data_IF_058057257911
#
_entry.id   IF_058057257911
#
_cell.length_a   1.000
_cell.length_b   1.000
_cell.length_c   1.000
_cell.angle_alpha   90.00
_cell.angle_beta   90.00
_cell.angle_gamma   90.00
#
_symmetry.space_group_name_H-M   'P 1'
#
loop_
_entity.id
_entity.type
_entity.pdbx_description
1 polymer ?
#
# COMPACT_ATOMS: atom_id res chain seq x y z
N UNK A 1 -59.07 35.38 26.47
CA UNK A 1 -57.76 34.91 27.13
C UNK A 1 -56.86 34.77 25.99
N UNK A 2 -55.79 35.17 26.26
CA UNK A 2 -55.37 36.07 25.65
C UNK A 2 -53.89 35.18 24.59
N UNK A 3 -53.91 35.99 23.13
CA UNK A 3 -53.04 35.59 22.27
C UNK A 3 -51.35 36.06 22.91
N UNK A 4 -50.45 34.94 22.50
CA UNK A 4 -48.88 34.84 22.84
C UNK A 4 -48.93 34.80 21.86
N UNK A 5 -48.03 36.02 20.98
CA UNK A 5 -47.61 36.05 19.78
C UNK A 5 -46.08 35.68 19.95
N UNK A 6 -45.74 34.55 19.30
CA UNK A 6 -44.13 34.08 18.95
C UNK A 6 -43.80 34.80 17.76
N UNK A 7 -42.53 35.78 18.10
CA UNK A 7 -42.02 35.78 16.91
C UNK A 7 -41.23 34.97 16.05
N UNK A 8 -41.22 34.99 15.19
CA UNK A 8 -40.22 34.71 14.21
C UNK A 8 -38.99 35.25 14.22
N UNK A 9 -37.87 34.37 14.77
CA UNK A 9 -36.15 34.98 15.03
C UNK A 9 -35.96 34.43 13.49
N UNK A 10 -36.28 34.44 12.36
CA UNK A 10 -35.27 33.88 10.97
C UNK A 10 -33.34 33.67 11.15
N UNK A 11 -33.59 33.27 11.89
CA UNK A 11 -32.26 32.23 11.72
C UNK A 11 -31.77 32.05 9.87
N UNK A 12 -31.20 33.03 9.74
CA UNK A 12 -30.32 33.23 8.61
C UNK A 12 -29.40 32.17 8.30
N UNK A 13 -29.35 30.57 8.31
CA UNK A 13 -27.97 29.98 8.26
C UNK A 13 -27.16 30.19 7.07
N UNK A 14 -26.45 30.96 7.41
CA UNK A 14 -25.25 30.82 6.22
C UNK A 14 -24.14 29.82 6.43
N UNK A 15 -24.39 29.07 4.95
CA UNK A 15 -23.82 27.73 5.10
C UNK A 15 -21.95 28.06 4.66
N UNK A 16 -21.13 29.12 4.85
CA UNK A 16 -20.27 29.07 3.95
C UNK A 16 -19.25 29.67 4.98
N UNK A 17 -19.07 29.49 6.51
CA UNK A 17 -17.86 29.62 7.38
C UNK A 17 -17.95 28.35 8.56
N UNK A 18 -17.69 26.86 8.02
CA UNK A 18 -17.55 26.17 9.25
C UNK A 18 -15.96 26.25 9.86
N UNK A 19 -15.01 27.06 9.03
CA UNK A 19 -13.89 26.93 9.14
C UNK A 19 -13.27 28.57 9.49
N UNK A 20 -12.80 28.55 10.57
CA UNK A 20 -11.74 30.22 10.64
C UNK A 20 -11.21 30.42 9.66
N UNK A 21 -11.39 31.15 9.02
CA UNK A 21 -10.03 31.97 8.29
C UNK A 21 -8.61 32.13 8.54
N UNK A 22 -7.76 31.17 8.73
CA UNK A 22 -6.38 31.18 9.30
C UNK A 22 -5.21 31.47 8.23
N UNK A 23 -5.41 32.25 7.06
CA UNK A 23 -5.17 32.27 6.30
C UNK A 23 -4.97 34.13 5.73
N UNK A 24 -4.78 35.05 5.82
CA UNK A 24 -4.60 36.65 5.01
C UNK A 24 -4.68 35.74 3.75
N UNK A 25 -5.77 37.35 3.12
CA UNK A 25 -6.29 36.89 1.85
C UNK A 25 -4.72 37.06 0.59
N UNK A 26 -4.02 38.38 1.14
CA UNK A 26 -2.68 38.56 0.37
C UNK A 26 -2.04 37.20 -0.14
N UNK A 27 -2.25 36.30 0.05
CA UNK A 27 -1.48 35.04 -0.33
C UNK A 27 -2.36 34.22 -1.71
N UNK A 28 -3.42 34.82 -1.79
CA UNK A 28 -4.15 34.19 -3.26
C UNK A 28 -4.12 34.75 -4.33
N UNK A 29 -3.00 35.58 -4.33
CA UNK A 29 -2.66 36.05 -5.84
C UNK A 29 -1.49 35.07 -6.85
N UNK A 30 -1.82 33.64 -6.37
CA UNK A 30 -0.60 33.08 -7.01
C UNK A 30 -1.22 33.05 -8.50
N UNK A 31 -0.64 33.50 -9.59
CA UNK A 31 -1.41 33.67 -11.37
C UNK A 31 -1.48 31.64 -11.62
N UNK A 32 -2.71 32.17 -11.61
CA UNK A 32 -3.66 31.21 -12.33
C UNK A 32 -3.17 30.37 -13.66
N UNK A 33 -2.34 30.23 -14.15
CA UNK A 33 -2.30 29.11 -15.81
C UNK A 33 -3.20 28.71 -15.85
N UNK A 34 -3.91 29.49 -16.89
CA UNK A 34 -4.73 29.04 -17.79
C UNK A 34 -4.57 27.74 -17.96
N UNK A 35 -5.70 26.84 -17.12
CA UNK A 35 -5.93 25.04 -17.21
C UNK A 35 -6.15 25.05 -19.03
N UNK A 36 -5.51 23.78 -19.85
CA UNK A 36 -5.67 23.52 -20.78
C UNK A 36 -7.39 22.72 -20.91
N UNK A 37 -8.20 23.25 -21.72
CA UNK A 37 -9.68 23.37 -21.60
C UNK A 37 -9.67 21.67 -22.00
N UNK A 38 -10.42 20.77 -20.71
CA UNK A 38 -11.34 19.87 -21.54
C UNK A 38 -10.81 18.45 -21.44
N UNK A 39 -9.79 17.96 -21.32
CA UNK A 39 -9.72 16.51 -21.48
C UNK A 39 -9.09 15.95 -20.17
N UNK A 40 -10.58 15.63 -19.56
CA UNK A 40 -10.65 15.30 -17.85
C UNK A 40 -9.56 13.70 -17.44
N UNK A 41 -8.94 13.40 -18.55
CA UNK A 41 -8.05 12.35 -18.34
C UNK A 41 -6.93 12.14 -19.58
N UNK A 42 -5.89 12.70 -19.26
CA UNK A 42 -4.54 12.86 -19.72
C UNK A 42 -4.20 11.63 -20.09
N UNK A 43 -3.45 11.03 -21.30
CA UNK A 43 -2.83 9.82 -21.56
C UNK A 43 -1.84 9.72 -20.38
N UNK A 44 -1.25 10.16 -19.30
CA UNK A 44 -0.82 10.50 -18.81
C UNK A 44 -1.39 9.67 -17.31
N UNK A 45 -2.25 10.25 -17.48
CA UNK A 45 -3.45 9.33 -16.36
C UNK A 45 -3.67 7.72 -16.20
N UNK A 46 -4.09 7.83 -17.56
CA UNK A 46 -4.12 6.38 -18.04
C UNK A 46 -2.72 5.51 -17.79
N UNK A 47 -1.63 6.33 -18.22
CA UNK A 47 -0.39 5.10 -17.78
C UNK A 47 -0.39 5.05 -16.56
N UNK A 48 -0.18 5.83 -15.65
CA UNK A 48 -0.66 5.97 -14.27
C UNK A 48 -1.29 5.14 -13.82
N UNK A 49 -2.70 4.57 -14.11
CA UNK A 49 -3.50 4.22 -13.70
C UNK A 49 -3.46 2.67 -14.05
N UNK A 50 -2.91 2.48 -15.18
CA UNK A 50 -2.17 0.67 -15.60
C UNK A 50 -0.44 0.58 -14.43
N UNK A 51 -0.04 1.66 -14.62
CA UNK A 51 1.52 1.14 -13.26
C UNK A 51 0.18 0.46 -12.10
N UNK A 52 -0.53 1.97 -11.99
CA UNK A 52 -0.99 1.65 -10.35
C UNK A 52 -2.07 -0.01 -10.54
N UNK A 53 -2.53 -0.57 -11.29
CA UNK A 53 -3.28 -1.58 -11.51
C UNK A 53 -2.21 -3.13 -11.50
N UNK A 54 -1.08 -2.95 -12.30
CA UNK A 54 0.12 -3.71 -12.41
C UNK A 54 1.01 -3.84 -10.82
N UNK A 55 1.22 -2.94 -10.46
CA UNK A 55 1.83 -2.64 -8.87
C UNK A 55 0.74 -3.40 -7.92
N UNK A 56 -0.52 -3.37 -7.98
CA UNK A 56 -1.86 -4.04 -7.56
C UNK A 56 -1.50 -5.59 -7.63
N UNK A 57 -1.39 -6.44 -9.04
CA UNK A 57 -0.96 -7.43 -9.06
C UNK A 57 0.14 -8.13 -8.37
N UNK A 58 1.16 -7.25 -8.52
CA UNK A 58 2.91 -7.71 -7.67
C UNK A 58 2.53 -7.80 -6.71
N UNK A 59 1.92 -6.81 -5.51
CA UNK A 59 2.20 -6.72 -4.23
C UNK A 59 0.92 -7.76 -3.68
N UNK A 60 0.11 -8.25 -4.31
CA UNK A 60 -1.09 -9.26 -3.31
C UNK A 60 -0.23 -11.16 -4.17
N UNK A 61 0.41 -10.85 -5.66
CA UNK A 61 1.36 -12.09 -6.13
C UNK A 61 2.30 -12.19 -4.94
N UNK A 62 3.13 -11.54 -4.44
CA UNK A 62 4.04 -11.61 -2.91
C UNK A 62 3.05 -11.36 -1.65
N UNK A 63 2.22 -11.34 -1.41
CA UNK A 63 1.66 -11.61 -0.07
C UNK A 63 1.13 -13.55 -0.03
N UNK A 64 0.69 -13.71 -1.26
CA UNK A 64 0.23 -15.18 -1.08
C UNK A 64 1.53 -15.63 -1.42
N UNK A 65 2.76 -15.55 -1.82
CA UNK A 65 3.95 -16.38 -2.12
C UNK A 65 4.77 -16.13 -0.56
N UNK A 66 4.81 -14.93 -0.24
CA UNK A 66 5.24 -14.68 1.27
C UNK A 66 4.78 -15.47 2.20
N UNK A 67 3.12 -15.52 2.37
CA UNK A 67 2.76 -16.59 3.35
C UNK A 67 2.81 -18.12 2.94
N UNK A 68 3.25 -18.16 1.68
CA UNK A 68 3.24 -19.98 1.57
C UNK A 68 4.94 -20.21 2.08
N UNK A 69 6.11 -19.51 1.92
CA UNK A 69 6.89 -19.19 2.68
C UNK A 69 6.77 -19.37 4.01
N UNK A 70 6.41 -18.58 4.79
CA UNK A 70 6.15 -18.36 6.37
C UNK A 70 5.30 -19.92 6.96
N UNK A 71 4.38 -20.14 6.17
CA UNK A 71 3.67 -21.66 6.21
C UNK A 71 4.85 -22.85 6.08
N UNK A 72 5.81 -22.83 5.59
CA UNK A 72 6.71 -23.68 5.49
C UNK A 72 7.78 -23.46 6.36
N UNK A 73 7.83 -22.05 7.10
CA UNK A 73 8.72 -21.97 7.97
C UNK A 73 8.27 -22.63 9.01
N UNK A 74 6.71 -21.98 9.32
CA UNK A 74 6.08 -21.58 11.10
C UNK A 74 5.16 -22.66 10.74
N UNK A 75 5.15 -24.22 10.08
CA UNK A 75 4.09 -24.42 10.02
C UNK A 75 2.93 -23.76 9.29
N UNK A 76 1.60 -24.92 9.37
CA UNK A 76 0.69 -24.39 8.93
C UNK A 76 -0.51 -23.29 9.73
N UNK A 77 -0.14 -23.29 11.23
CA UNK A 77 -0.17 -22.86 12.10
C UNK A 77 -1.38 -21.20 11.82
N UNK A 78 -2.08 -21.10 12.28
CA UNK A 78 -2.56 -19.63 12.83
C UNK A 78 -2.24 -18.90 12.89
N UNK A 79 -1.23 -18.84 13.52
CA UNK A 79 0.15 -17.89 14.08
C UNK A 79 0.64 -17.44 12.41
N UNK A 80 0.88 -18.24 11.75
CA UNK A 80 1.58 -18.04 10.49
C UNK A 80 1.08 -16.87 9.60
N UNK A 81 0.02 -17.20 9.32
CA UNK A 81 -1.63 -16.68 8.76
C UNK A 81 -1.52 -15.11 9.38
N UNK A 82 -1.54 -14.94 10.64
CA UNK A 82 -1.65 -14.20 11.19
C UNK A 82 -0.36 -12.88 10.92
N UNK A 83 0.75 -13.80 11.23
CA UNK A 83 2.15 -13.07 11.54
C UNK A 83 2.32 -12.08 10.00
N UNK A 84 1.63 -12.63 9.09
CA UNK A 84 1.72 -12.26 7.43
C UNK A 84 0.90 -11.22 7.50
N UNK A 85 -0.18 -11.47 7.88
CA UNK A 85 -1.32 -10.39 7.45
C UNK A 85 -1.00 -8.92 8.57
N UNK A 86 -0.30 -9.39 9.55
CA UNK A 86 -0.30 -8.27 10.46
C UNK A 86 0.80 -7.32 9.99
N UNK A 87 1.86 -8.09 9.68
CA UNK A 87 3.51 -7.84 8.98
C UNK A 87 3.32 -6.87 7.73
N UNK A 88 1.87 -7.61 6.67
CA UNK A 88 1.95 -7.04 5.73
C UNK A 88 1.08 -5.74 5.89
N UNK A 89 -0.10 -5.84 6.70
CA UNK A 89 -1.44 -4.60 6.52
C UNK A 89 0.24 -3.51 7.32
N UNK A 90 0.31 -3.53 8.39
CA UNK A 90 0.91 -2.97 9.40
C UNK A 90 2.20 -1.86 8.67
N UNK A 91 2.66 -3.12 7.77
CA UNK A 91 3.83 -2.34 6.60
C UNK A 91 3.26 -1.34 5.54
N UNK A 92 1.91 -1.84 5.49
CA UNK A 92 1.40 -0.68 4.60
C UNK A 92 0.98 0.72 5.22
N UNK A 93 0.22 0.42 6.05
CA UNK A 93 -0.43 1.08 7.23
C UNK A 93 0.89 2.35 7.62
N UNK A 94 1.98 1.97 8.58
CA UNK A 94 3.13 2.34 8.06
C UNK A 94 3.61 3.49 7.10
N UNK A 95 3.99 2.89 6.11
CA UNK A 95 4.52 3.59 4.52
C UNK A 95 3.32 4.32 3.96
N UNK A 96 2.15 4.44 3.89
CA UNK A 96 1.05 4.82 3.78
C UNK A 96 0.90 6.33 4.62
N UNK A 97 0.94 6.09 5.77
CA UNK A 97 1.15 7.20 6.78
C UNK A 97 2.55 8.01 6.75
N UNK A 98 3.52 7.61 6.86
CA UNK A 98 5.08 8.06 6.51
C UNK A 98 4.99 9.48 4.98
N UNK A 99 4.24 8.33 3.96
CA UNK A 99 4.27 8.92 2.65
C UNK A 99 3.64 9.94 2.62
N UNK A 100 2.28 10.06 3.04
CA UNK A 100 0.72 11.35 3.22
C UNK A 100 1.51 12.17 3.94
N UNK A 101 2.27 12.45 5.01
CA UNK A 101 3.24 13.59 5.45
C UNK A 101 4.36 14.35 4.78
N UNK A 102 4.56 13.63 3.84
CA UNK A 102 6.27 14.02 3.27
C UNK A 102 5.56 14.24 1.64
N UNK A 103 4.45 13.34 1.37
CA UNK A 103 4.40 13.82 -0.27
C UNK A 103 3.97 15.41 -0.57
N UNK A 104 3.86 16.22 -0.04
CA UNK A 104 3.41 17.83 -0.24
C UNK A 104 4.84 17.59 -0.69
N UNK A 105 5.95 17.58 -0.39
CA UNK A 105 6.73 18.21 -0.50
C UNK A 105 7.91 17.20 -1.59
N UNK A 106 7.69 16.28 -2.18
CA UNK A 106 8.17 15.85 -3.40
C UNK A 106 8.02 16.77 -4.82
N UNK A 107 9.44 16.65 -5.17
CA UNK A 107 9.56 17.83 -6.22
C UNK A 107 9.34 16.61 -7.50
N UNK A 108 9.35 15.79 -7.50
CA UNK A 108 9.27 14.75 -7.90
C UNK A 108 8.66 13.21 -8.11
N UNK A 109 7.22 13.34 -7.72
CA UNK A 109 6.70 12.71 -7.20
C UNK A 109 6.75 11.03 -7.98
N UNK A 110 7.05 11.63 -9.56
CA UNK A 110 6.14 10.08 -9.90
C UNK A 110 7.91 9.62 -10.11
N UNK A 111 8.87 9.95 -9.86
CA UNK A 111 10.28 9.34 -10.30
C UNK A 111 10.69 8.89 -8.65
N UNK A 112 9.77 9.12 -7.37
CA UNK A 112 9.63 8.50 -6.44
C UNK A 112 9.02 7.02 -6.88
N UNK A 113 7.92 7.06 -7.13
CA UNK A 113 6.73 5.89 -7.25
C UNK A 113 7.83 4.61 -8.17
N UNK A 114 8.57 5.55 -8.97
CA UNK A 114 9.57 4.43 -9.64
C UNK A 114 10.44 3.75 -9.04
N UNK A 115 10.93 4.64 -8.28
CA UNK A 115 12.46 4.26 -7.49
C UNK A 115 11.47 3.25 -6.28
N UNK A 116 10.57 3.75 -5.46
CA UNK A 116 9.96 2.52 -5.07
C UNK A 116 9.35 1.12 -5.28
N UNK A 117 9.65 1.50 -6.32
CA UNK A 117 8.50 -0.25 -7.44
C UNK A 117 10.12 -0.64 -7.51
N UNK A 118 11.44 0.05 -7.71
CA UNK A 118 12.62 -0.69 -7.85
C UNK A 118 12.79 -1.52 -6.40
N UNK A 119 12.70 -0.62 -5.07
CA UNK A 119 12.93 -1.14 -3.79
C UNK A 119 11.95 -2.17 -3.70
N UNK A 120 10.92 -2.68 -4.01
CA UNK A 120 9.46 -2.95 -3.67
C UNK A 120 10.45 -4.83 -4.31
N UNK A 121 10.63 -4.52 -5.79
CA UNK A 121 10.88 -5.54 -6.24
C UNK A 121 12.31 -5.86 -6.09
N UNK A 122 13.15 -5.34 -5.67
CA UNK A 122 14.54 -5.72 -5.18
C UNK A 122 14.43 -6.51 -4.22
N UNK A 123 13.72 -5.87 -3.02
CA UNK A 123 13.51 -6.86 -1.40
C UNK A 123 12.72 -7.73 -1.64
N UNK A 124 11.83 -8.20 -2.51
CA UNK A 124 10.83 -9.13 -3.03
C UNK A 124 11.91 -10.42 -3.50
N UNK A 125 13.03 -10.29 -4.04
CA UNK A 125 13.76 -11.15 -4.11
C UNK A 125 14.65 -11.65 -3.28
N UNK A 126 14.82 -10.43 -2.07
CA UNK A 126 15.69 -10.87 -0.98
C UNK A 126 14.82 -11.74 -0.15
N UNK A 127 13.36 -11.22 0.08
CA UNK A 127 12.85 -11.74 1.58
C UNK A 127 12.65 -13.24 1.31
N UNK A 128 12.56 -14.17 0.44
CA UNK A 128 13.01 -15.40 0.37
C UNK A 128 13.87 -16.38 1.13
N UNK A 129 14.82 -15.47 0.93
CA UNK A 129 16.72 -15.67 1.33
C UNK A 129 16.21 -15.43 3.11
N UNK A 130 15.90 -14.13 3.35
CA UNK A 130 15.72 -13.78 4.67
C UNK A 130 14.86 -14.84 5.04
N UNK A 131 14.04 -14.94 4.92
CA UNK A 131 12.88 -16.27 5.55
C UNK A 131 13.67 -17.82 5.45
N UNK A 132 14.49 -18.16 4.72
CA UNK A 132 15.11 -19.46 4.86
C UNK A 132 16.47 -19.17 6.23
N UNK A 133 17.08 -18.13 5.74
CA UNK A 133 17.98 -17.31 7.09
C UNK A 133 17.36 -17.99 8.22
N UNK A 134 16.01 -17.27 8.72
CA UNK A 134 15.45 -16.78 9.83
C UNK A 134 15.33 -18.83 10.27
N UNK A 135 14.45 -19.49 8.90
CA UNK A 135 14.29 -20.78 9.52
C UNK A 135 15.44 -21.62 10.08
N UNK A 136 16.65 -21.47 9.07
CA UNK A 136 17.77 -22.22 9.81
C UNK A 136 18.42 -21.71 10.92
N UNK A 137 18.50 -20.52 11.05
CA UNK A 137 18.64 -20.17 12.67
C UNK A 137 18.01 -20.41 13.63
N UNK A 138 16.19 -20.57 13.35
CA UNK A 138 15.60 -20.93 14.41
C UNK A 138 15.81 -22.46 14.76
N UNK A 139 16.18 -23.61 13.78
CA UNK A 139 16.38 -25.30 13.77
C UNK A 139 17.96 -24.70 14.29
N UNK A 140 18.51 -24.06 14.16
CA UNK A 140 20.17 -24.50 14.72
C UNK A 140 19.93 -24.07 16.40
N UNK A 141 18.96 -23.01 16.59
CA UNK A 141 19.04 -22.63 18.21
C UNK A 141 17.87 -23.98 18.93
N UNK A 142 16.84 -24.38 18.23
CA UNK A 142 16.21 -25.59 18.68
C UNK A 142 16.64 -26.78 18.59
N UNK A 143 18.05 -26.78 18.52
CA UNK A 143 18.96 -28.47 18.43
C UNK A 143 18.62 -29.04 16.84
N UNK A 144 17.70 -28.35 15.81
CA UNK A 144 17.32 -29.31 14.94
C UNK A 144 16.46 -29.43 14.46
N UNK A 145 15.55 -29.54 15.30
CA UNK A 145 14.32 -29.50 15.30
C UNK A 145 13.48 -28.63 13.96
N UNK A 146 12.75 -28.76 13.13
CA UNK A 146 12.44 -28.04 11.76
C UNK A 146 11.21 -27.58 12.14
N UNK A 147 10.45 -28.22 13.04
CA UNK A 147 9.04 -27.56 13.40
C UNK A 147 8.63 -26.98 14.96
N UNK A 148 8.25 -25.88 15.38
CA UNK A 148 7.81 -25.58 16.47
C UNK A 148 6.88 -26.66 17.08
N UNK A 149 7.69 -27.01 18.50
CA UNK A 149 6.63 -27.82 18.90
C UNK A 149 5.33 -27.46 19.25
N UNK A 150 4.43 -28.45 19.43
CA UNK A 150 2.78 -28.20 19.05
C UNK A 150 2.28 -27.40 20.33
N UNK A 151 3.47 -27.07 21.48
CA UNK A 151 2.98 -26.55 23.06
C UNK A 151 3.54 -25.58 22.51
N UNK A 152 4.05 -24.56 21.71
CA UNK A 152 4.95 -23.40 21.45
C UNK A 152 4.29 -22.13 21.53
N UNK A 153 4.96 -21.97 22.86
CA UNK A 153 4.26 -20.77 23.98
C UNK A 153 4.30 -19.72 23.44
N UNK A 154 3.70 -19.10 24.10
CA UNK A 154 3.27 -17.22 23.74
C UNK A 154 4.42 -16.34 23.14
N UNK A 155 5.72 -16.54 23.95
CA UNK A 155 7.13 -15.97 23.18
C UNK A 155 7.61 -16.53 22.30
N UNK A 156 7.20 -17.86 21.84
CA UNK A 156 8.10 -18.31 20.73
C UNK A 156 6.89 -17.49 19.38
N UNK A 157 5.78 -17.37 19.56
CA UNK A 157 4.85 -16.64 18.56
C UNK A 157 4.99 -15.26 18.42
N UNK A 158 5.63 -14.75 19.60
CA UNK A 158 5.02 -13.24 19.49
C UNK A 158 7.53 -13.03 18.80
N UNK A 159 7.77 -13.98 18.97
CA UNK A 159 9.48 -14.06 18.40
C UNK A 159 9.10 -13.67 16.88
N UNK A 160 8.10 -15.16 16.27
CA UNK A 160 8.13 -15.01 14.90
C UNK A 160 7.34 -14.07 14.16
N UNK A 161 6.43 -13.51 14.90
CA UNK A 161 5.49 -12.74 14.55
C UNK A 161 6.79 -11.25 14.18
N UNK A 162 7.64 -10.86 15.56
CA UNK A 162 8.63 -9.80 15.41
C UNK A 162 9.78 -10.13 14.52
N UNK A 163 10.11 -11.31 14.00
CA UNK A 163 11.04 -11.79 13.10
C UNK A 163 10.45 -11.16 11.38
N UNK A 164 9.02 -11.98 11.13
CA UNK A 164 8.42 -11.76 10.35
C UNK A 164 8.14 -10.43 9.73
N UNK A 165 7.96 -9.44 10.66
CA UNK A 165 7.62 -8.75 10.34
C UNK A 165 8.82 -7.34 9.95
N UNK A 166 9.57 -7.76 10.59
CA UNK A 166 11.13 -6.95 10.44
C UNK A 166 11.46 -7.07 8.77
N UNK A 167 11.11 -8.63 8.75
CA UNK A 167 11.74 -8.98 6.91
C UNK A 167 10.73 -8.30 5.80
N UNK A 168 9.56 -8.43 6.79
CA UNK A 168 8.55 -7.72 5.49
C UNK A 168 7.69 -6.73 5.50
N UNK A 169 8.83 -5.79 6.63
CA UNK A 169 8.39 -4.23 6.75
C UNK A 169 8.78 -2.77 5.68
N UNK A 170 10.03 -3.66 5.39
CA UNK A 170 10.38 -2.58 4.41
C UNK A 170 9.84 -2.55 2.87
N UNK A 171 9.82 -3.97 2.19
CA UNK A 171 8.96 -3.74 1.07
C UNK A 171 7.40 -3.41 1.31
N UNK A 172 6.35 -3.69 2.19
CA UNK A 172 5.46 -3.62 2.40
C UNK A 172 5.05 -2.46 2.90
N UNK A 173 6.20 -1.38 3.28
CA UNK A 173 6.18 0.08 3.75
C UNK A 173 6.08 1.04 2.28
N UNK A 174 7.06 0.08 1.44
CA UNK A 174 7.56 0.93 0.52
C UNK A 174 6.28 0.56 -0.51
N UNK A 175 5.26 -0.27 -0.67
CA UNK A 175 3.85 -0.64 -1.25
C UNK A 175 2.72 0.49 -0.78
N UNK A 176 2.98 0.60 0.62
CA UNK A 176 1.81 1.68 1.19
C UNK A 176 2.19 2.77 1.20
N UNK A 177 3.25 3.37 0.67
CA UNK A 177 3.77 4.82 0.52
C UNK A 177 3.28 5.23 -1.28
N UNK A 178 3.34 3.85 -2.14
CA UNK A 178 2.81 4.47 -3.52
C UNK A 178 1.62 5.01 -4.11
N UNK A 179 0.63 4.99 -3.13
CA UNK A 179 -0.72 5.75 -3.57
C UNK A 179 -0.66 6.92 -2.86
N UNK A 180 -0.41 7.58 -1.68
CA UNK A 180 -0.04 8.79 -1.37
C UNK A 180 1.08 9.73 -2.09
N UNK A 181 1.71 9.25 -2.74
CA UNK A 181 2.83 9.56 -3.48
C UNK A 181 2.61 9.70 -5.13
N UNK A 182 2.06 8.64 -5.80
CA UNK A 182 1.02 8.68 -7.02
C UNK A 182 0.10 10.24 -6.95
N UNK A 183 -0.68 10.00 -5.94
CA UNK A 183 -2.00 11.14 -5.54
C UNK A 183 -1.43 11.95 -5.56
N UNK A 184 -0.07 12.56 -4.69
CA UNK A 184 0.56 13.94 -4.66
C UNK A 184 1.10 14.20 -6.12
N UNK A 185 1.27 13.36 -7.50
CA UNK A 185 1.75 13.93 -8.60
C UNK A 185 0.79 14.22 -9.21
N UNK A 186 -0.31 13.32 -9.24
CA UNK A 186 -1.60 13.19 -10.41
C UNK A 186 -2.63 14.13 -10.05
N UNK A 187 -2.42 14.84 -8.54
CA UNK A 187 -3.48 15.57 -8.66
C UNK A 187 -3.22 17.12 -8.71
N UNK A 188 -3.89 18.07 -9.66
CA UNK A 188 -3.67 19.43 -9.81
C UNK A 188 -4.27 20.12 -9.00
N UNK A 189 -5.66 20.17 -8.60
CA UNK A 189 -7.00 20.79 -8.46
C UNK A 189 -7.86 19.61 -7.28
N UNK A 190 -8.09 20.17 -5.89
CA UNK A 190 -8.57 20.12 -4.78
C UNK A 190 -10.16 18.34 -5.07
N UNK A 191 -10.85 19.66 -6.49
CA UNK A 191 -12.17 18.86 -6.78
C UNK A 191 -11.72 17.76 -7.51
N UNK A 192 -10.13 17.34 -7.66
CA UNK A 192 -10.27 16.25 -8.51
C UNK A 192 -9.86 14.94 -7.63
N UNK A 193 -9.54 15.82 -6.59
CA UNK A 193 -8.47 14.36 -5.56
C UNK A 193 -9.79 13.34 -5.60
N UNK A 194 -10.55 13.42 -4.86
CA UNK A 194 -11.91 12.62 -4.61
C UNK A 194 -11.95 11.28 -6.10
N UNK A 195 -12.50 11.77 -6.92
CA UNK A 195 -12.08 11.00 -8.18
C UNK A 195 -11.10 10.45 -8.93
N UNK A 196 -9.79 10.98 -8.41
CA UNK A 196 -9.05 10.64 -9.41
C UNK A 196 -8.52 9.54 -8.11
N UNK A 197 -7.94 10.01 -7.17
CA UNK A 197 -7.41 8.76 -5.71
C UNK A 197 -8.45 7.58 -5.72
N UNK A 198 -9.76 7.92 -6.03
CA UNK A 198 -11.02 6.67 -5.85
C UNK A 198 -10.64 5.71 -6.99
N UNK A 199 -10.38 6.42 -8.18
CA UNK A 199 -10.30 5.24 -9.50
C UNK A 199 -8.90 4.68 -9.17
N UNK A 200 -7.61 5.28 -8.96
CA UNK A 200 -6.38 4.52 -8.76
C UNK A 200 -6.76 3.35 -7.52
N UNK A 201 -7.42 3.71 -6.57
CA UNK A 201 -7.67 3.07 -5.43
C UNK A 201 -8.03 1.89 -5.85
N UNK A 202 -9.29 2.30 -6.50
CA UNK A 202 -10.52 0.72 -6.87
C UNK A 202 -9.37 0.30 -7.91
N UNK A 203 -8.65 0.76 -9.05
CA UNK A 203 -7.86 0.22 -10.01
C UNK A 203 -6.63 -0.90 -9.40
N UNK A 204 -6.01 -0.36 -8.35
CA UNK A 204 -4.89 -1.34 -7.44
C UNK A 204 -5.20 -2.54 -6.52
N UNK A 205 -6.94 -2.01 -6.23
CA UNK A 205 -7.87 -3.22 -4.86
C UNK A 205 -8.01 -4.18 -6.55
N UNK A 206 -8.78 -3.90 -7.05
CA UNK A 206 -9.03 -5.08 -8.77
C UNK A 206 -7.98 -5.43 -8.99
N UNK A 207 -6.35 -4.98 -9.48
CA UNK A 207 -5.16 -6.07 -9.55
C UNK A 207 -4.91 -6.84 -8.59
N UNK A 208 -5.11 -6.19 -7.15
CA UNK A 208 -4.78 -7.36 -5.68
C UNK A 208 -5.92 -8.53 -5.84
N UNK A 209 -6.90 -8.09 -6.11
CA UNK A 209 -7.45 -9.12 -6.02
C UNK A 209 -7.61 -10.24 -7.66
N UNK A 210 -7.42 -9.76 -8.81
CA UNK A 210 -6.77 -10.63 -9.98
C UNK A 210 -5.27 -11.19 -9.95
N UNK A 211 -4.27 -9.98 -8.56
CA UNK A 211 -2.90 -10.57 -8.18
C UNK A 211 -3.43 -12.12 -7.44
N UNK A 212 -3.95 -11.87 -7.00
CA UNK A 212 -4.22 -12.94 -5.52
C UNK A 212 -4.43 -14.34 -6.28
N UNK A 213 -5.83 -14.20 -7.05
CA UNK A 213 -6.21 -15.35 -8.02
C UNK A 213 -5.04 -16.23 -8.84
N UNK A 214 -4.33 -15.32 -9.51
CA UNK A 214 -3.64 -15.81 -10.58
C UNK A 214 -2.24 -16.15 -9.87
N UNK A 215 -1.97 -15.80 -8.91
CA UNK A 215 -1.15 -16.28 -7.85
C UNK A 215 -1.67 -17.66 -7.19
N UNK A 216 -2.63 -17.92 -6.59
CA UNK A 216 -3.29 -19.08 -5.71
C UNK A 216 -3.54 -20.11 -6.85
N UNK A 217 -4.03 -19.61 -8.37
CA UNK A 217 -4.50 -21.01 -8.99
C UNK A 217 -3.93 -21.15 -10.03
N UNK A 218 -2.94 -20.63 -10.54
CA UNK A 218 -2.17 -19.94 -11.57
C UNK A 218 -0.77 -20.48 -11.22
N UNK A 219 -0.45 -19.40 -10.50
CA UNK A 219 1.31 -19.15 -11.03
C UNK A 219 2.06 -19.78 -9.92
N UNK A 220 1.44 -20.18 -8.55
CA UNK A 220 2.19 -20.98 -7.83
C UNK A 220 2.18 -22.42 -8.00
N UNK A 221 0.81 -23.27 -8.57
CA UNK A 221 0.30 -24.24 -8.82
C UNK A 221 1.46 -25.16 -9.96
N UNK A 222 1.93 -24.28 -10.97
CA UNK A 222 2.08 -24.24 -12.37
C UNK A 222 4.03 -24.15 -11.95
N UNK A 223 4.37 -23.09 -11.74
CA UNK A 223 5.61 -22.67 -11.41
C UNK A 223 6.18 -22.82 -10.39
N UNK A 224 5.76 -22.92 -9.64
CA UNK A 224 6.08 -22.73 -8.00
C UNK A 224 6.59 -21.51 -7.42
N UNK A 225 6.65 -21.31 -6.20
CA UNK A 225 6.81 -20.27 -5.29
C UNK A 225 8.09 -19.09 -5.97
N UNK A 226 9.12 -20.03 -5.99
CA UNK A 226 10.09 -18.85 -6.51
C UNK A 226 9.80 -18.22 -7.55
N UNK A 227 9.92 -18.88 -9.11
CA UNK A 227 9.51 -18.02 -10.27
C UNK A 227 8.25 -17.38 -10.31
N UNK A 228 6.92 -17.79 -9.00
CA UNK A 228 6.06 -16.90 -8.92
C UNK A 228 6.62 -15.09 -8.50
N UNK A 229 7.31 -15.65 -7.35
CA UNK A 229 8.02 -14.39 -6.90
C UNK A 229 8.44 -12.80 -8.02
N UNK A 230 8.85 -14.14 -9.08
CA UNK A 230 10.00 -13.76 -10.03
C UNK A 230 9.03 -12.43 -11.48
N UNK A 231 7.77 -13.37 -11.54
CA UNK A 231 6.44 -12.10 -12.32
C UNK A 231 6.13 -11.33 -11.39
N UNK A 232 6.27 -11.46 -9.77
CA UNK A 232 6.07 -9.93 -9.06
C UNK A 232 6.65 -9.04 -9.69
N UNK A 233 8.42 -9.74 -9.63
CA UNK A 233 9.50 -8.66 -9.49
C UNK A 233 9.26 -8.03 -11.07
N UNK A 234 9.44 -8.78 -12.07
CA UNK A 234 9.07 -8.21 -13.66
C UNK A 234 8.25 -7.32 -13.39
N UNK A 235 6.63 -7.49 -12.86
CA UNK A 235 5.48 -6.88 -12.87
C UNK A 235 6.11 -4.93 -12.06
N UNK A 236 6.64 -5.30 -11.05
CA UNK A 236 7.48 -4.11 -10.35
C UNK A 236 8.33 -3.18 -11.57
N UNK A 237 9.39 -4.13 -11.64
CA UNK A 237 10.09 -3.44 -12.51
C UNK A 237 9.83 -3.05 -14.17
N UNK A 238 8.73 -3.18 -14.77
CA UNK A 238 7.82 -2.67 -16.13
C UNK A 238 7.23 -1.84 -15.73
N UNK A 239 6.71 -1.54 -14.45
CA UNK A 239 6.16 -0.06 -13.72
C UNK A 239 6.74 0.32 -13.68
N UNK A 240 8.37 0.27 -13.30
CA UNK A 240 9.40 1.43 -12.86
C UNK A 240 9.90 2.23 -13.92
N UNK A 241 9.83 1.53 -15.19
CA UNK A 241 10.56 1.76 -16.69
C UNK A 241 9.23 3.10 -17.26
N UNK A 242 7.71 2.14 -17.11
CA UNK A 242 6.96 3.39 -17.82
C UNK A 242 6.52 4.74 -17.13
#
# INVERSE_FOLDING_TARGET
LEKISAGEAGVSYDRGTVFPAVFPDSLMTTRQRPAPSGATFDVAFWGVSLCFLLSGIAGLVYQVVWMRYLSTVFGTSEVAIVTVLVAYMGGLAVGAALASRQAHRLVRPIRTYAILECVIALSAVFVPLLLKGVAGLHAMLLGGQSAPPPDGGLGEALAFLGLGCLVLLIPTACMGATLPILAAGIVRREEQIGKRVGWLYALNTFGAVAGTLLAAFVFIPRLGLWQTSFIGVALNLTVAVL
#
